data_IF_357917924776
#
_entry.id   IF_357917924776
#
_cell.length_a   1.000
_cell.length_b   1.000
_cell.length_c   1.000
_cell.angle_alpha   90.00
_cell.angle_beta   90.00
_cell.angle_gamma   90.00
#
_symmetry.space_group_name_H-M   'P 1'
#
loop_
_entity.id
_entity.type
_entity.pdbx_description
1 polymer ?
2 non-polymer ?
3 non-polymer ?
4 non-polymer ?
5 non-polymer ?
6 water ?
#
# COMPACT_ATOMS: atom_id res chain seq x y z
N UNK A 1 11.42 0.71 -0.46
CA UNK A 1 12.21 0.08 -1.57
C UNK A 1 13.31 -0.88 -1.04
N UNK A 2 14.18 -0.32 -0.20
CA UNK A 2 15.08 -1.10 0.64
C UNK A 2 14.37 -1.35 1.99
N UNK A 3 13.18 -0.75 2.11
CA UNK A 3 12.41 -0.90 3.34
C UNK A 3 11.22 -1.87 3.15
N UNK A 4 10.64 -2.27 4.28
CA UNK A 4 9.63 -3.31 4.36
C UNK A 4 8.47 -3.29 3.33
N UNK A 5 7.62 -2.27 3.29
CA UNK A 5 6.46 -2.27 2.31
C UNK A 5 6.98 -2.35 0.87
N UNK A 6 7.98 -1.52 0.58
CA UNK A 6 8.66 -1.54 -0.73
C UNK A 6 9.15 -2.91 -1.11
N UNK A 7 9.78 -3.60 -0.16
CA UNK A 7 10.30 -4.95 -0.44
C UNK A 7 9.13 -5.91 -0.74
N UNK A 8 8.07 -5.79 0.04
CA UNK A 8 6.89 -6.61 -0.22
C UNK A 8 6.27 -6.34 -1.59
N UNK A 9 6.18 -5.06 -1.97
CA UNK A 9 5.65 -4.71 -3.30
C UNK A 9 6.47 -5.38 -4.42
N UNK A 10 7.78 -5.29 -4.32
CA UNK A 10 8.66 -5.88 -5.34
C UNK A 10 8.48 -7.40 -5.43
N UNK A 11 8.49 -8.06 -4.28
CA UNK A 11 8.29 -9.51 -4.26
C UNK A 11 6.96 -9.91 -4.89
N UNK A 12 5.90 -9.16 -4.62
CA UNK A 12 4.56 -9.56 -5.05
C UNK A 12 4.16 -9.11 -6.45
N UNK A 13 4.77 -8.04 -6.97
CA UNK A 13 4.27 -7.47 -8.25
C UNK A 13 5.22 -7.69 -9.44
N UNK A 14 6.50 -7.96 -9.15
CA UNK A 14 7.55 -8.00 -10.18
C UNK A 14 8.01 -6.59 -10.56
N UNK A 15 7.48 -5.57 -9.89
CA UNK A 15 7.80 -4.21 -10.23
C UNK A 15 8.70 -3.65 -9.15
N UNK A 16 9.37 -2.57 -9.50
CA UNK A 16 10.05 -1.70 -8.58
C UNK A 16 9.06 -1.02 -7.61
N UNK A 17 9.50 -0.77 -6.37
CA UNK A 17 8.69 -0.09 -5.36
C UNK A 17 8.27 1.32 -5.81
N UNK A 18 9.22 1.97 -6.48
CA UNK A 18 9.05 3.29 -7.04
C UNK A 18 7.89 3.39 -8.04
N UNK A 19 7.48 2.26 -8.62
CA UNK A 19 6.31 2.23 -9.49
C UNK A 19 4.95 2.25 -8.78
N UNK A 20 4.95 2.10 -7.45
CA UNK A 20 3.73 2.15 -6.63
C UNK A 20 3.72 3.19 -5.52
N UNK A 21 4.83 3.86 -5.24
CA UNK A 21 4.78 4.77 -4.11
C UNK A 21 4.32 6.17 -4.52
N UNK A 22 3.98 6.36 -5.81
CA UNK A 22 3.63 7.67 -6.39
C UNK A 22 2.39 7.70 -7.33
N UNK A 23 1.62 6.62 -7.33
CA UNK A 23 0.69 6.26 -8.40
C UNK A 23 -0.70 6.77 -8.13
N UNK A 24 -1.39 7.24 -9.17
CA UNK A 24 -2.77 7.73 -9.02
C UNK A 24 -2.93 8.82 -7.99
N UNK A 25 -4.10 8.84 -7.33
CA UNK A 25 -4.46 9.88 -6.39
C UNK A 25 -4.19 9.47 -4.95
N UNK A 26 -3.99 8.16 -4.70
CA UNK A 26 -3.81 7.64 -3.33
C UNK A 26 -2.47 6.97 -2.99
N UNK A 27 -1.74 6.47 -3.98
CA UNK A 27 -0.48 5.75 -3.66
C UNK A 27 0.60 6.79 -3.44
N UNK A 28 1.14 6.85 -2.24
CA UNK A 28 1.97 8.01 -1.88
C UNK A 28 1.37 8.79 -0.74
N UNK A 29 1.99 9.89 -0.34
CA UNK A 29 1.55 10.51 0.92
C UNK A 29 0.18 11.21 0.79
N UNK A 30 -0.70 10.97 1.76
CA UNK A 30 -2.08 11.46 1.67
C UNK A 30 -2.86 10.86 0.50
N UNK A 31 -3.81 11.62 -0.01
CA UNK A 31 -4.76 11.08 -0.94
C UNK A 31 -6.04 11.86 -0.80
N UNK A 32 -6.72 12.10 -1.92
CA UNK A 32 -7.98 12.87 -1.97
C UNK A 32 -8.62 12.58 -3.33
N UNK A 33 -9.91 12.94 -3.47
CA UNK A 33 -10.64 12.81 -4.75
C UNK A 33 -10.84 11.36 -5.13
N UNK A 34 -11.25 11.06 -6.36
CA UNK A 34 -11.66 9.75 -6.71
C UNK A 34 -10.47 8.93 -7.23
N UNK A 35 -10.28 7.70 -6.72
CA UNK A 35 -9.18 6.85 -7.18
C UNK A 35 -9.25 6.65 -8.70
N UNK A 36 -8.11 6.64 -9.36
CA UNK A 36 -8.12 6.58 -10.83
C UNK A 36 -8.47 5.21 -11.39
N UNK A 37 -8.18 4.15 -10.63
CA UNK A 37 -8.30 2.78 -11.15
C UNK A 37 -8.25 1.78 -9.96
N UNK A 38 -8.28 0.46 -10.22
CA UNK A 38 -8.27 -0.55 -9.12
C UNK A 38 -7.02 -0.49 -8.23
N UNK A 39 -5.85 -0.35 -8.85
CA UNK A 39 -4.57 -0.19 -8.11
C UNK A 39 -4.63 1.01 -7.15
N UNK A 40 -5.15 2.12 -7.64
CA UNK A 40 -5.36 3.29 -6.77
C UNK A 40 -6.29 2.96 -5.62
N UNK A 41 -7.37 2.20 -5.88
CA UNK A 41 -8.29 1.81 -4.82
C UNK A 41 -7.52 0.97 -3.78
N UNK A 42 -6.55 0.15 -4.23
CA UNK A 42 -5.74 -0.60 -3.22
C UNK A 42 -5.12 0.41 -2.28
N UNK A 43 -4.65 1.55 -2.80
CA UNK A 43 -3.98 2.56 -1.95
C UNK A 43 -4.95 3.37 -1.10
N UNK A 44 -6.13 3.71 -1.67
CA UNK A 44 -7.21 4.27 -0.84
C UNK A 44 -7.50 3.37 0.40
N UNK A 45 -7.71 2.05 0.17
CA UNK A 45 -7.93 1.09 1.29
C UNK A 45 -6.75 0.98 2.27
N UNK A 46 -5.53 1.00 1.75
CA UNK A 46 -4.30 0.95 2.56
C UNK A 46 -4.18 2.18 3.45
N UNK A 47 -4.44 3.36 2.88
CA UNK A 47 -4.49 4.57 3.66
C UNK A 47 -5.51 4.44 4.83
N UNK A 48 -6.70 3.90 4.54
CA UNK A 48 -7.75 3.69 5.54
C UNK A 48 -7.24 2.70 6.59
N UNK A 49 -6.57 1.64 6.11
CA UNK A 49 -5.96 0.63 7.00
C UNK A 49 -5.03 1.30 8.00
N UNK A 50 -4.12 2.18 7.54
CA UNK A 50 -3.20 2.90 8.45
C UNK A 50 -3.93 3.81 9.42
N UNK A 51 -5.01 4.43 8.93
CA UNK A 51 -5.86 5.27 9.79
C UNK A 51 -6.40 4.45 10.97
N UNK A 52 -6.82 3.21 10.68
CA UNK A 52 -7.34 2.33 11.71
C UNK A 52 -6.22 1.99 12.74
N UNK A 53 -5.03 1.70 12.21
CA UNK A 53 -3.88 1.39 13.09
C UNK A 53 -3.48 2.58 13.97
N UNK A 54 -3.47 3.77 13.38
CA UNK A 54 -3.23 4.99 14.13
C UNK A 54 -4.25 5.15 15.28
N UNK A 55 -5.52 4.86 15.01
CA UNK A 55 -6.59 5.02 16.02
C UNK A 55 -6.41 3.98 17.16
N UNK A 56 -5.78 2.86 16.85
CA UNK A 56 -5.44 1.84 17.86
C UNK A 56 -4.18 2.17 18.69
N UNK A 57 -3.56 3.31 18.41
CA UNK A 57 -2.34 3.78 19.09
C UNK A 57 -1.04 3.34 18.42
N UNK A 58 -1.11 2.73 17.23
CA UNK A 58 0.10 2.32 16.50
C UNK A 58 0.64 3.49 15.67
N UNK A 59 1.87 3.37 15.16
CA UNK A 59 2.45 4.37 14.26
C UNK A 59 2.82 3.70 12.94
N UNK A 60 1.82 3.30 12.14
CA UNK A 60 2.13 2.36 11.05
C UNK A 60 3.14 2.93 10.04
N UNK A 61 3.19 4.25 9.87
CA UNK A 61 4.17 4.88 8.97
C UNK A 61 5.61 4.67 9.45
N UNK A 62 5.79 4.32 10.72
CA UNK A 62 7.11 4.08 11.27
C UNK A 62 7.38 2.62 11.71
N UNK A 63 6.33 1.80 11.82
CA UNK A 63 6.52 0.47 12.38
C UNK A 63 7.38 -0.35 11.44
N UNK A 64 8.26 -1.16 12.00
CA UNK A 64 9.06 -2.05 11.19
C UNK A 64 8.69 -3.46 11.57
N UNK A 65 8.47 -4.31 10.57
CA UNK A 65 8.04 -5.70 10.80
C UNK A 65 8.90 -6.70 10.05
N UNK A 66 8.60 -8.00 10.25
CA UNK A 66 9.28 -9.10 9.57
C UNK A 66 8.32 -9.80 8.66
N UNK A 67 8.80 -10.30 7.53
CA UNK A 67 7.93 -11.15 6.71
C UNK A 67 8.68 -12.04 5.78
N UNK A 68 8.02 -13.12 5.36
CA UNK A 68 8.57 -13.99 4.35
C UNK A 68 7.50 -14.22 3.31
N UNK A 69 7.96 -14.59 2.11
CA UNK A 69 7.09 -15.03 1.04
C UNK A 69 7.49 -16.46 0.65
N UNK A 70 6.56 -17.39 0.75
CA UNK A 70 6.69 -18.71 0.14
C UNK A 70 5.49 -18.89 -0.78
N UNK A 71 5.00 -20.13 -0.89
CA UNK A 71 3.97 -20.52 -1.85
C UNK A 71 2.61 -20.60 -1.18
N UNK A 72 2.59 -20.73 0.15
CA UNK A 72 1.35 -20.52 0.91
C UNK A 72 0.96 -19.04 0.98
N UNK A 73 1.93 -18.16 0.64
CA UNK A 73 1.73 -16.70 0.60
C UNK A 73 2.70 -15.87 1.44
N UNK A 74 2.18 -14.78 2.00
CA UNK A 74 2.95 -13.81 2.79
C UNK A 74 2.73 -14.17 4.25
N UNK A 75 3.83 -14.44 4.94
CA UNK A 75 3.80 -14.66 6.38
C UNK A 75 4.29 -13.43 7.15
N UNK A 76 3.44 -12.87 8.03
CA UNK A 76 3.79 -11.68 8.83
C UNK A 76 4.31 -11.98 10.27
N UNK A 77 5.18 -11.12 10.80
CA UNK A 77 5.70 -11.37 12.18
C UNK A 77 6.25 -10.06 12.69
N UNK A 78 6.50 -9.99 13.98
CA UNK A 78 7.03 -8.77 14.61
C UNK A 78 6.89 -8.96 16.10
N UNK A 79 7.81 -8.38 16.87
CA UNK A 79 7.74 -8.39 18.32
C UNK A 79 6.40 -7.86 18.86
N UNK A 80 5.84 -6.84 18.20
CA UNK A 80 4.64 -6.22 18.78
C UNK A 80 3.42 -6.38 17.90
N UNK A 81 2.25 -6.33 18.51
CA UNK A 81 0.98 -6.38 17.76
C UNK A 81 0.90 -5.24 16.70
N UNK A 82 1.37 -4.05 17.07
CA UNK A 82 1.36 -2.93 16.09
C UNK A 82 2.23 -3.23 14.86
N UNK A 83 3.37 -3.89 15.07
CA UNK A 83 4.21 -4.34 13.92
C UNK A 83 3.47 -5.34 13.03
N UNK A 84 2.84 -6.35 13.65
CA UNK A 84 2.08 -7.35 12.93
C UNK A 84 0.86 -6.76 12.20
N UNK A 85 0.23 -5.78 12.85
CA UNK A 85 -0.93 -5.08 12.21
C UNK A 85 -0.47 -4.32 10.96
N UNK A 86 0.70 -3.69 11.04
CA UNK A 86 1.22 -2.90 9.91
C UNK A 86 1.51 -3.87 8.76
N UNK A 87 2.14 -4.98 9.09
CA UNK A 87 2.38 -6.03 8.10
C UNK A 87 1.08 -6.49 7.41
N UNK A 88 0.01 -6.62 8.20
CA UNK A 88 -1.27 -7.08 7.70
C UNK A 88 -1.88 -6.04 6.70
N UNK A 89 -1.85 -4.76 7.05
CA UNK A 89 -2.25 -3.71 6.09
C UNK A 89 -1.41 -3.77 4.81
N UNK A 90 -0.09 -3.84 4.95
CA UNK A 90 0.78 -3.91 3.77
C UNK A 90 0.51 -5.14 2.92
N UNK A 91 0.39 -6.30 3.59
CA UNK A 91 0.07 -7.58 2.89
C UNK A 91 -1.20 -7.43 2.06
N UNK A 92 -2.25 -6.91 2.67
CA UNK A 92 -3.51 -6.75 1.92
C UNK A 92 -3.30 -5.89 0.67
N UNK A 93 -2.57 -4.79 0.84
CA UNK A 93 -2.30 -3.87 -0.27
C UNK A 93 -1.44 -4.55 -1.36
N UNK A 94 -0.35 -5.26 -0.96
CA UNK A 94 0.53 -5.88 -1.96
C UNK A 94 -0.21 -6.95 -2.77
N UNK A 95 -1.08 -7.70 -2.09
CA UNK A 95 -1.93 -8.70 -2.73
C UNK A 95 -2.94 -8.05 -3.68
N UNK A 96 -3.41 -6.88 -3.29
CA UNK A 96 -4.35 -6.12 -4.11
C UNK A 96 -3.58 -5.62 -5.36
N UNK A 97 -2.37 -5.09 -5.15
CA UNK A 97 -1.52 -4.69 -6.30
C UNK A 97 -1.34 -5.87 -7.29
N UNK A 98 -0.97 -7.04 -6.78
CA UNK A 98 -0.81 -8.24 -7.64
C UNK A 98 -2.09 -8.64 -8.35
N UNK A 99 -3.19 -8.70 -7.61
CA UNK A 99 -4.49 -9.00 -8.20
C UNK A 99 -4.86 -8.10 -9.38
N UNK A 100 -4.45 -6.85 -9.30
CA UNK A 100 -4.81 -5.85 -10.29
C UNK A 100 -3.72 -5.53 -11.31
N UNK A 101 -2.68 -6.37 -11.42
CA UNK A 101 -1.63 -6.14 -12.43
C UNK A 101 -2.16 -5.94 -13.85
N UNK A 102 -3.24 -6.63 -14.19
CA UNK A 102 -3.88 -6.55 -15.49
C UNK A 102 -4.35 -5.18 -15.91
N UNK A 103 -4.69 -4.30 -14.96
CA UNK A 103 -5.05 -2.91 -15.30
C UNK A 103 -4.10 -1.85 -14.80
N UNK A 104 -2.97 -2.27 -14.22
CA UNK A 104 -1.90 -1.32 -13.90
C UNK A 104 -1.58 -0.54 -15.18
N UNK A 105 -1.48 0.78 -15.07
CA UNK A 105 -1.21 1.64 -16.23
C UNK A 105 -0.07 2.60 -15.90
N UNK A 106 1.03 2.47 -16.65
CA UNK A 106 2.22 3.34 -16.50
C UNK A 106 1.90 4.81 -16.52
N UNK A 107 0.84 5.18 -17.23
CA UNK A 107 0.48 6.60 -17.34
C UNK A 107 0.04 7.19 -15.97
N UNK A 108 -0.38 6.33 -15.03
CA UNK A 108 -0.79 6.77 -13.66
C UNK A 108 0.35 6.84 -12.62
N UNK A 109 1.53 6.36 -13.01
CA UNK A 109 2.71 6.50 -12.17
C UNK A 109 3.14 7.97 -12.20
N UNK A 110 3.44 8.55 -11.03
CA UNK A 110 3.79 9.96 -10.89
C UNK A 110 2.69 10.86 -11.39
N UNK A 111 1.46 10.51 -11.06
CA UNK A 111 0.32 11.25 -11.53
C UNK A 111 0.27 12.65 -10.87
N UNK A 112 0.27 13.73 -11.70
CA UNK A 112 0.05 15.12 -11.31
C UNK A 112 -1.20 15.25 -10.45
N UNK A 113 -0.99 15.67 -9.22
CA UNK A 113 -2.06 15.70 -8.25
C UNK A 113 -3.22 16.60 -8.63
N UNK A 114 -2.96 17.66 -9.37
CA UNK A 114 -4.01 18.52 -9.86
C UNK A 114 -5.01 17.78 -10.75
N UNK A 115 -4.66 16.59 -11.23
CA UNK A 115 -5.60 15.84 -12.07
C UNK A 115 -6.59 15.05 -11.25
N UNK A 116 -6.43 15.04 -9.94
CA UNK A 116 -7.33 14.28 -9.09
C UNK A 116 -8.57 15.15 -8.86
N UNK A 117 -9.71 14.63 -9.26
CA UNK A 117 -10.98 15.37 -9.18
C UNK A 117 -12.07 14.48 -8.60
N UNK A 118 -13.21 15.10 -8.25
CA UNK A 118 -14.36 14.35 -7.78
C UNK A 118 -14.40 14.20 -6.27
N UNK A 119 -15.41 13.47 -5.77
CA UNK A 119 -15.52 13.29 -4.33
C UNK A 119 -14.40 12.37 -3.81
N UNK A 120 -14.21 12.38 -2.50
CA UNK A 120 -13.27 11.50 -1.78
C UNK A 120 -14.10 10.37 -1.17
N UNK A 121 -13.89 9.11 -1.61
CA UNK A 121 -14.69 8.04 -1.06
C UNK A 121 -14.40 7.82 0.45
N UNK A 122 -15.45 7.50 1.26
CA UNK A 122 -15.22 7.30 2.69
C UNK A 122 -14.46 5.97 2.87
N UNK A 123 -13.85 5.78 4.02
CA UNK A 123 -13.15 4.51 4.29
C UNK A 123 -14.09 3.28 4.31
X LIG B 1 -9.25 -1.63 13.74
X LIG C 1 11.59 -14.05 2.41
X LIG D 1 1.24 -16.22 -2.94
X LIG E 1 -7.35 -2.59 4.17
X LIG F 1 4.93 -1.80 -15.91
X LIG G 1 -0.74 -14.40 1.26
X LIG H 1 1.13 0.30 -18.94
X LIG I 1 11.50 -4.50 17.67
X LIG J 1 1.67 -3.16 20.03
X LIG K 1 -1.77 7.57 0.38
X LIG L 1 0.42 10.05 -8.13
X LIG M 1 -5.29 -4.63 9.77
X LIG M 1 -5.64 -5.91 9.23
X LIG M 1 -6.54 -3.71 9.83
X LIG M 1 -7.59 -4.20 8.99
X LIG M 1 -7.03 -3.49 11.24
X LIG M 1 -8.12 -2.55 11.19
X LIG N 1 11.44 -5.39 12.27
X LIG N 1 11.05 -6.01 13.51
X LIG N 1 12.95 -5.33 12.10
X LIG N 1 13.56 -4.29 12.91
X LIG N 1 13.22 -5.12 10.61
X LIG N 1 13.60 -3.75 10.34
X LIG O 1 17.33 -8.33 5.24
X LIG O 1 17.18 -8.17 6.77
X LIG O 1 16.61 -9.52 4.55
X LIG O 1 16.15 -10.63 5.40
X LIG O 1 14.76 -11.04 5.58
X LIG O 1 14.59 -12.52 5.95
X LIG O 1 14.14 -10.09 6.63
X LIG O 1 13.99 -10.87 4.28
X LIG O 1 15.89 -8.62 7.31
X LIG O 1 15.64 -9.04 8.69
X LIG O 1 15.61 -10.59 8.74
X LIG O 1 14.31 -8.35 9.03
X LIG O 1 16.74 -8.42 9.59
X LIG O 1 14.53 -11.35 9.37
X LIG O 1 13.39 -8.19 7.91
X LIG O 1 17.55 -9.33 10.43
X LIG O 1 15.36 -12.90 7.09
X LIG O 1 12.74 -10.19 6.95
X LIG O 1 12.89 -10.07 4.70
#
# INVERSE_FOLDING_TARGET
NLVQFGVMIEKMTGKSALQYNDYGCYCGIGGSHWPVDQTDWCCHAHDCCYGRLEKLGCEPKLEKYLFSVSERGIFCAGRTTCQRLTCECDKRAALCFRRNLGTYNRKYAHYPNKLCTGPTPPC
CL CL
CL CL
CL CL
CL CL
CL CL
CL CL
CL CL
CL CL
CL CL
CA CA
CA CA
GOL C1 O1 C2 O2 C3 O3
GOL C1 O1 C2 O2 C3 O3
B3P C1 C2 C3 N1 C4 C5 C6 C7 N2 C8 C9 C10 C11 O1 O2 O3 O4 O5 O6
#
